data_IF_360012879153
#
_entry.id   IF_360012879153
#
_cell.length_a   1.000
_cell.length_b   1.000
_cell.length_c   1.000
_cell.angle_alpha   90.00
_cell.angle_beta   90.00
_cell.angle_gamma   90.00
#
_symmetry.space_group_name_H-M   'P 1'
#
loop_
_entity.id
_entity.type
_entity.pdbx_description
1 polymer ?
#
# COMPACT_ATOMS: atom_id res chain seq x y z
N UNK A 1 11.99 -19.85 4.06
CA UNK A 1 11.76 -19.78 2.43
C UNK A 1 10.71 -18.54 2.02
N UNK A 2 10.83 -17.52 1.64
CA UNK A 2 9.26 -16.78 1.23
C UNK A 2 8.35 -17.24 0.38
N UNK A 3 7.88 -18.78 0.05
CA UNK A 3 7.02 -19.14 -0.53
C UNK A 3 6.27 -19.57 0.37
N UNK A 4 5.00 -18.84 0.81
CA UNK A 4 4.43 -19.17 1.41
C UNK A 4 3.68 -20.87 0.78
N UNK A 5 3.17 -22.18 1.35
CA UNK A 5 2.30 -23.30 1.25
C UNK A 5 1.06 -23.12 1.33
N UNK A 6 0.29 -21.94 0.60
CA UNK A 6 -0.78 -21.82 0.56
C UNK A 6 -1.59 -22.97 -0.53
N UNK A 7 -2.24 -23.45 0.58
CA UNK A 7 -3.29 -24.55 0.70
C UNK A 7 -4.86 -24.06 0.05
N UNK A 8 -5.09 -24.04 -1.33
CA UNK A 8 -5.73 -23.28 -1.56
C UNK A 8 -7.40 -23.70 -0.79
N UNK A 9 -7.98 -22.50 -1.04
CA UNK A 9 -9.46 -23.31 -0.33
C UNK A 9 -10.22 -23.95 -0.99
N UNK A 10 -10.57 -24.86 -0.93
CA UNK A 10 -11.46 -25.74 -1.04
C UNK A 10 -12.55 -26.00 -0.37
N UNK A 11 -14.11 -25.40 -0.20
CA UNK A 11 -14.93 -25.78 0.77
C UNK A 11 -15.69 -27.14 0.53
N UNK A 12 -15.39 -28.12 -0.59
CA UNK A 12 -15.66 -29.22 -1.07
C UNK A 12 -14.98 -30.10 -0.14
N UNK A 13 -13.94 -29.71 0.26
CA UNK A 13 -13.31 -31.13 0.55
C UNK A 13 -12.61 -31.17 2.20
N UNK A 14 -12.28 -29.55 2.18
CA UNK A 14 -11.95 -28.57 3.91
C UNK A 14 -13.38 -28.36 4.23
N UNK A 15 -13.44 -28.62 5.97
CA UNK A 15 -14.28 -28.03 6.74
C UNK A 15 -13.84 -27.15 7.62
N UNK A 16 -14.30 -27.00 8.63
CA UNK A 16 -13.66 -26.03 9.69
C UNK A 16 -12.79 -24.88 10.14
N UNK A 17 -11.63 -25.83 10.47
CA UNK A 17 -10.58 -24.81 10.94
C UNK A 17 -9.85 -25.09 9.61
N UNK A 18 -9.30 -26.08 8.85
CA UNK A 18 -8.75 -26.16 7.85
C UNK A 18 -8.79 -25.11 6.66
N UNK A 19 -9.95 -25.27 6.59
CA UNK A 19 -10.72 -23.96 5.14
C UNK A 19 -10.49 -22.85 5.64
N UNK A 20 -10.66 -22.24 7.28
CA UNK A 20 -10.17 -21.16 7.36
C UNK A 20 -8.90 -20.66 7.35
N UNK A 21 -7.86 -21.50 7.85
CA UNK A 21 -6.60 -21.39 7.85
C UNK A 21 -6.25 -21.01 6.46
N UNK A 22 -6.43 -21.84 5.15
CA UNK A 22 -6.40 -21.54 3.91
C UNK A 22 -7.14 -20.36 3.41
N UNK A 23 -7.92 -19.84 3.85
CA UNK A 23 -8.57 -18.61 3.94
C UNK A 23 -7.53 -17.51 4.14
N UNK A 24 -7.02 -17.80 5.35
CA UNK A 24 -5.77 -16.71 6.08
C UNK A 24 -4.80 -17.21 5.30
N UNK A 25 -4.20 -17.96 4.74
CA UNK A 25 -2.87 -18.34 3.98
C UNK A 25 -2.96 -17.57 2.68
N UNK A 26 -4.22 -17.96 1.96
CA UNK A 26 -4.47 -17.21 0.45
C UNK A 26 -4.78 -15.51 0.52
N UNK A 27 -5.43 -15.14 1.82
CA UNK A 27 -5.21 -13.88 2.00
C UNK A 27 -4.37 -13.02 1.80
N UNK A 28 -3.12 -13.46 2.89
CA UNK A 28 -1.26 -13.15 3.04
C UNK A 28 -0.79 -12.98 1.91
N UNK A 29 -1.27 -14.45 0.94
CA UNK A 29 -0.69 -14.64 -0.41
C UNK A 29 -1.45 -13.62 -1.59
N UNK A 30 -2.57 -12.90 -1.88
CA UNK A 30 -3.35 -12.07 -2.21
C UNK A 30 -2.82 -11.00 -2.03
N UNK A 31 -2.49 -10.48 -0.63
CA UNK A 31 -2.22 -9.03 -0.68
C UNK A 31 -0.40 -8.98 -1.49
N UNK A 32 0.09 -9.47 -1.40
CA UNK A 32 1.47 -9.66 -1.93
C UNK A 32 1.29 -9.65 -3.80
N UNK A 33 0.30 -10.57 -4.01
CA UNK A 33 0.39 -10.96 -5.59
C UNK A 33 -0.54 -9.85 -6.37
N UNK A 34 -1.87 -9.28 -5.43
CA UNK A 34 -2.69 -8.56 -6.20
C UNK A 34 -2.94 -6.93 -6.13
N UNK A 35 -1.90 -6.71 -5.41
CA UNK A 35 -1.64 -5.24 -5.15
C UNK A 35 0.19 -4.86 -4.24
N UNK A 36 0.56 -4.16 -4.94
CA UNK A 36 2.41 -4.16 -5.07
C UNK A 36 2.27 -3.62 -3.48
N UNK A 37 1.38 -2.97 -2.77
CA UNK A 37 1.26 -2.52 -1.93
C UNK A 37 -0.37 -1.92 -1.22
N UNK A 38 -0.52 -2.64 0.45
CA UNK A 38 -1.68 -2.00 0.95
C UNK A 38 -1.50 -0.85 2.08
N UNK A 39 -2.43 0.06 1.55
CA UNK A 39 -2.43 1.76 2.42
C UNK A 39 -3.92 1.46 2.91
N UNK A 40 -3.46 1.73 4.02
CA UNK A 40 -4.75 2.08 5.11
C UNK A 40 -4.54 3.60 6.07
N UNK A 41 -5.46 4.21 6.61
CA UNK A 41 -5.69 5.19 7.14
C UNK A 41 -4.83 4.90 8.67
N UNK A 42 -4.28 6.22 9.28
CA UNK A 42 -4.18 5.73 10.93
C UNK A 42 -5.05 6.86 11.88
N UNK A 43 -5.44 5.95 13.14
CA UNK A 43 -6.25 7.34 14.02
C UNK A 43 -5.02 7.77 14.64
N UNK A 44 -3.57 6.83 14.93
CA UNK A 44 -2.43 7.53 15.85
C UNK A 44 -1.41 7.09 15.17
N UNK A 45 -0.23 8.11 14.92
CA UNK A 45 -0.74 9.74 15.07
C UNK A 45 -2.04 9.73 13.71
N UNK A 46 -2.73 10.64 13.96
CA UNK A 46 -3.89 11.02 13.07
C UNK A 46 -3.31 11.40 12.09
N UNK A 47 -3.78 11.72 10.84
CA UNK A 47 -3.62 12.51 9.59
C UNK A 47 -1.92 11.72 9.11
N UNK A 48 -1.89 10.42 9.33
CA UNK A 48 -1.22 9.72 8.05
C UNK A 48 -1.17 8.92 7.67
N UNK A 49 -1.24 8.23 6.69
CA UNK A 49 -0.88 6.44 6.28
C UNK A 49 -0.24 5.63 6.49
N UNK A 50 -0.72 4.60 6.87
CA UNK A 50 0.32 3.10 7.29
C UNK A 50 0.08 2.39 5.53
N UNK A 51 1.37 2.31 5.19
CA UNK A 51 1.97 1.38 3.94
C UNK A 51 2.33 0.01 4.68
N UNK A 52 1.02 -1.13 4.45
CA UNK A 52 1.55 -2.22 5.28
C UNK A 52 2.68 -3.23 3.87
N UNK A 53 3.39 -4.06 5.00
CA UNK A 53 4.70 -4.57 3.78
C UNK A 53 4.48 -5.06 2.74
N UNK A 54 4.98 -5.24 2.08
CA UNK A 54 4.77 -5.41 0.67
C UNK A 54 6.05 -5.71 -0.17
N UNK A 55 6.20 -5.92 -1.50
CA UNK A 55 7.42 -6.20 -2.38
C UNK A 55 7.40 -5.44 -3.59
N UNK A 56 8.01 -4.91 -4.48
CA UNK A 56 8.94 -4.76 -5.78
C UNK A 56 9.73 -5.60 -6.21
N UNK A 57 8.78 -6.31 -7.53
CA UNK A 57 9.85 -6.77 -8.38
C UNK A 57 10.72 -5.33 -9.04
N UNK A 58 12.07 -5.63 -8.56
CA UNK A 58 12.75 -4.80 -9.19
C UNK A 58 12.63 -4.98 -10.49
N UNK A 59 13.44 -3.95 -11.26
CA UNK A 59 13.45 -3.92 -12.78
C UNK A 59 13.90 -5.76 -13.01
N UNK A 60 13.17 -5.26 -14.41
CA UNK A 60 12.58 -6.62 -14.99
C UNK A 60 13.89 -8.02 -14.81
N UNK A 61 14.00 -9.12 -14.25
CA UNK A 61 14.90 -9.74 -14.09
C UNK A 61 15.73 -10.12 -12.57
N UNK A 62 15.41 -8.96 -11.93
CA UNK A 62 16.24 -8.55 -10.40
C UNK A 62 15.20 -9.46 -9.29
N UNK A 63 15.61 -9.73 -8.32
CA UNK A 63 15.30 -10.48 -7.06
C UNK A 63 14.40 -9.63 -6.47
N UNK A 64 13.08 -9.88 -6.14
CA UNK A 64 11.96 -9.50 -5.19
C UNK A 64 12.43 -8.67 -4.26
N UNK A 65 12.26 -7.04 -4.11
CA UNK A 65 12.48 -6.38 -3.04
C UNK A 65 11.62 -6.51 -1.89
N UNK A 66 12.12 -7.02 -0.14
CA UNK A 66 10.88 -7.25 0.35
C UNK A 66 11.07 -5.40 1.62
N UNK A 67 10.03 -4.86 1.36
CA UNK A 67 9.83 -3.72 1.74
C UNK A 67 8.55 -3.88 3.25
N UNK A 68 9.45 -3.73 4.43
CA UNK A 68 8.81 -3.47 5.25
C UNK A 68 7.75 -2.45 5.63
N UNK A 69 6.41 -2.46 6.49
CA UNK A 69 6.03 -1.94 6.81
C UNK A 69 6.11 -0.37 7.26
N UNK A 70 5.67 0.58 6.59
CA UNK A 70 6.16 2.07 6.78
C UNK A 70 4.78 2.93 7.29
N UNK A 71 5.37 3.84 7.77
CA UNK A 71 4.36 4.99 8.03
C UNK A 71 4.59 6.68 7.18
N UNK A 72 3.73 7.08 6.88
CA UNK A 72 3.91 8.42 6.00
C UNK A 72 4.37 9.28 7.18
N UNK A 73 5.25 10.22 7.02
CA UNK A 73 5.34 11.73 7.71
C UNK A 73 3.98 12.20 7.78
N UNK A 74 3.65 13.27 9.27
CA UNK A 74 2.16 14.16 9.48
C UNK A 74 1.89 14.47 8.11
N UNK A 75 0.83 14.37 7.32
CA UNK A 75 -0.14 14.97 6.44
C UNK A 75 -0.45 16.36 6.85
N UNK A 76 -0.54 17.43 6.48
CA UNK A 76 -0.38 19.06 7.06
C UNK A 76 -2.06 19.06 6.33
N UNK A 77 -3.15 19.34 6.89
CA UNK A 77 -4.72 19.37 7.25
C UNK A 77 -4.30 21.00 5.71
N UNK A 78 -5.51 21.11 4.90
CA UNK A 78 -5.59 21.92 4.30
C UNK A 78 -5.99 23.68 4.79
N UNK A 79 -5.56 24.69 4.08
CA UNK A 79 -6.08 25.55 5.29
C UNK A 79 -7.42 26.55 4.99
N UNK A 80 -7.33 26.57 3.05
CA UNK A 80 -8.58 27.24 2.85
C UNK A 80 -9.34 26.84 1.48
N UNK A 81 -9.06 25.61 0.85
CA UNK A 81 -9.15 25.06 -0.32
C UNK A 81 -9.28 23.70 0.28
N UNK A 82 -10.12 22.71 -0.41
CA UNK A 82 -9.97 21.28 -0.56
C UNK A 82 -8.07 21.20 -1.37
N UNK A 83 -7.34 19.96 -0.57
CA UNK A 83 -6.06 19.57 -1.78
C UNK A 83 -5.89 17.76 -1.92
N UNK A 84 -5.76 17.48 -2.73
CA UNK A 84 -5.14 16.15 -3.23
C UNK A 84 -3.84 15.50 -2.69
N UNK A 85 -2.98 14.50 -1.83
CA UNK A 85 -1.83 14.57 -2.04
C UNK A 85 -1.94 13.03 -2.65
N UNK A 86 -0.52 12.79 -2.87
CA UNK A 86 -0.27 11.34 -3.37
C UNK A 86 0.78 10.67 -2.81
N UNK A 87 0.49 9.36 -2.06
CA UNK A 87 1.34 8.21 -0.99
C UNK A 87 1.82 7.92 -2.21
N UNK A 88 3.21 7.54 -1.95
CA UNK A 88 4.25 6.85 -3.29
C UNK A 88 5.21 6.26 -2.75
N UNK A 89 5.34 5.16 -2.92
CA UNK A 89 6.80 4.15 -2.95
C UNK A 89 8.06 4.59 -3.92
N UNK A 90 9.43 4.67 -3.41
CA UNK A 90 10.52 4.26 -4.58
C UNK A 90 10.25 3.14 -4.99
N UNK A 91 10.78 2.80 -6.44
CA UNK A 91 10.22 1.58 -7.12
C UNK A 91 11.47 0.89 -7.10
N UNK A 92 12.91 1.49 -6.23
CA UNK A 92 14.20 0.55 -6.03
C UNK A 92 14.09 0.58 -4.77
N UNK A 93 14.03 1.32 -3.38
CA UNK A 93 14.47 1.26 -2.51
C UNK A 93 13.14 0.42 -1.36
N UNK A 94 11.89 0.82 -1.98
CA UNK A 94 10.79 1.02 -1.45
C UNK A 94 10.20 1.98 -0.37
N UNK A 95 10.97 2.86 -0.55
CA UNK A 95 11.18 4.04 0.74
C UNK A 95 9.57 4.74 0.75
N UNK A 96 8.78 5.38 1.30
CA UNK A 96 7.17 6.16 1.36
C UNK A 96 7.51 7.55 1.31
N UNK A 97 7.00 8.07 0.44
CA UNK A 97 7.02 9.52 0.25
C UNK A 97 5.70 10.40 0.09
N UNK A 98 5.36 11.27 0.18
CA UNK A 98 4.15 12.31 0.02
C UNK A 98 4.53 13.15 -1.21
N UNK A 99 3.84 13.23 -2.14
CA UNK A 99 3.77 14.09 -2.83
C UNK A 99 2.51 15.46 -2.37
N UNK A 100 2.88 16.36 -2.04
CA UNK A 100 1.89 17.15 -1.19
C UNK A 100 1.30 18.12 -2.86
N UNK A 101 0.14 18.18 -2.67
CA UNK A 101 -0.55 18.99 -3.97
C UNK A 101 -1.00 20.50 -3.45
N UNK A 102 -1.71 21.14 -4.05
CA UNK A 102 -2.19 22.44 -4.46
C UNK A 102 -3.73 22.77 -3.93
N UNK A 103 -3.60 23.49 -2.94
CA UNK A 103 -4.83 23.72 -2.85
C UNK A 103 -6.17 24.65 -3.42
N UNK A 104 -6.75 24.02 -3.92
CA UNK A 104 -7.63 24.90 -5.25
C UNK A 104 -9.41 23.98 -4.72
N UNK A 105 -9.98 25.41 -5.29
CA UNK A 105 -12.05 25.21 -5.06
C UNK A 105 -12.42 23.75 -5.67
N UNK A 106 -11.25 23.74 -6.88
CA UNK A 106 -11.14 21.93 -7.44
C UNK A 106 -9.82 20.89 -7.82
N UNK A 107 -9.43 20.73 -6.37
CA UNK A 107 -8.13 20.40 -6.40
C UNK A 107 -7.48 19.09 -7.75
N UNK A 108 -6.65 19.19 -8.12
CA UNK A 108 -5.88 18.36 -9.47
C UNK A 108 -4.90 17.27 -8.68
N UNK A 109 -5.05 16.25 -9.16
CA UNK A 109 -4.10 15.41 -8.52
C UNK A 109 -2.68 15.87 -8.89
N UNK A 110 -1.85 15.74 -7.85
CA UNK A 110 -0.20 16.02 -8.33
C UNK A 110 0.46 14.84 -9.08
N UNK A 111 1.53 15.21 -10.03
CA UNK A 111 2.24 14.41 -10.79
C UNK A 111 3.28 13.63 -9.52
N UNK A 112 2.57 12.47 -10.33
CA UNK A 112 3.45 11.25 -9.56
C UNK A 112 5.01 11.54 -9.94
N UNK A 113 6.49 11.16 -9.19
CA UNK A 113 7.66 11.85 -9.77
C UNK A 113 7.88 10.36 -10.14
N UNK A 114 8.92 10.26 -11.49
CA UNK A 114 9.44 9.29 -12.01
C UNK A 114 10.08 8.30 -10.97
N UNK A 115 10.11 6.99 -11.75
CA UNK A 115 10.94 5.85 -10.54
C UNK A 115 9.64 5.74 -9.33
N UNK A 116 8.69 6.47 -8.89
CA UNK A 116 7.59 5.69 -7.86
C UNK A 116 6.51 5.41 -8.45
N UNK A 117 5.84 4.68 -7.49
CA UNK A 117 4.75 3.41 -7.56
C UNK A 117 3.86 4.25 -6.87
N UNK A 118 2.34 5.13 -7.54
CA UNK A 118 1.41 5.68 -6.61
C UNK A 118 0.84 4.65 -5.50
N UNK A 119 0.95 4.69 -4.75
CA UNK A 119 -0.03 3.63 -3.67
C UNK A 119 -1.26 3.83 -2.72
N UNK A 120 -1.82 5.61 -2.41
CA UNK A 120 -2.84 5.82 -2.07
C UNK A 120 -2.85 7.33 -3.22
N UNK A 121 -4.10 7.93 -2.70
CA UNK A 121 -4.34 9.27 -2.95
C UNK A 121 -5.16 10.07 -2.15
N UNK A 122 -4.64 10.87 -1.40
CA UNK A 122 -5.28 11.43 0.06
C UNK A 122 -6.60 12.78 -0.44
N UNK A 123 -7.84 13.14 -0.34
CA UNK A 123 -8.63 13.67 -0.38
C UNK A 123 -8.40 14.34 0.83
N UNK A 124 -7.91 15.50 0.85
CA UNK A 124 -8.24 16.18 2.36
C UNK A 124 -9.09 17.57 1.89
N UNK A 125 -10.48 17.65 2.96
CA UNK A 125 -11.77 18.81 2.75
C UNK A 125 -11.08 19.73 3.50
#
# INVERSE_FOLDING_TARGET
>A
MGVFPATQPDHTSQTGTPYKTALDDVAAGARRIALWFYSEEQSTPDMTVKLNAGWITGVQGSVPTEVATQNTGIITAPSTNPRKDIVHVDNQTGTIAVTTGTEAASPVDPTVPNGKIPVARVNLV
#
